data_IF_019309382230
#
_entry.id   IF_019309382230
#
_cell.length_a   1.000
_cell.length_b   1.000
_cell.length_c   1.000
_cell.angle_alpha   90.00
_cell.angle_beta   90.00
_cell.angle_gamma   90.00
#
_symmetry.space_group_name_H-M   'P 1'
#
loop_
_entity.id
_entity.type
_entity.pdbx_description
1 polymer ?
#
# COMPACT_ATOMS: atom_id res chain seq x y z
N UNK A 1 -16.46 28.00 41.56
CA UNK A 1 -15.39 28.30 40.38
C UNK A 1 -16.08 27.65 39.22
N UNK A 2 -17.12 26.91 38.44
CA UNK A 2 -17.33 26.72 37.50
C UNK A 2 -17.05 26.90 35.80
N UNK A 3 -17.20 25.37 35.72
CA UNK A 3 -15.92 25.39 34.47
C UNK A 3 -16.50 25.64 32.99
N UNK A 4 -16.50 27.36 32.85
CA UNK A 4 -16.43 27.97 31.44
C UNK A 4 -15.99 27.84 30.23
N UNK A 5 -15.25 26.83 29.99
CA UNK A 5 -14.38 26.03 28.90
C UNK A 5 -15.71 25.07 28.27
N UNK A 6 -16.86 24.79 28.48
CA UNK A 6 -17.54 24.13 27.76
C UNK A 6 -18.83 24.87 27.31
N UNK A 7 -18.41 26.07 27.62
CA UNK A 7 -19.75 26.95 26.74
C UNK A 7 -19.13 27.92 25.69
N UNK A 8 -17.85 28.25 26.14
CA UNK A 8 -17.15 29.06 24.74
C UNK A 8 -17.02 27.94 23.77
N UNK A 9 -17.04 26.47 23.59
CA UNK A 9 -16.96 25.60 22.93
C UNK A 9 -18.52 25.60 21.88
N UNK A 10 -19.03 25.81 22.57
CA UNK A 10 -20.66 25.87 22.11
C UNK A 10 -21.01 27.09 20.82
N UNK A 11 -20.16 28.06 21.20
CA UNK A 11 -20.65 29.47 21.01
C UNK A 11 -20.05 29.99 19.77
N UNK A 12 -18.93 29.42 19.24
CA UNK A 12 -18.40 29.45 18.17
C UNK A 12 -18.75 28.74 17.06
N UNK A 13 -19.63 27.70 17.36
CA UNK A 13 -20.65 26.93 16.23
C UNK A 13 -21.59 27.91 15.66
N UNK A 14 -21.66 29.12 16.15
CA UNK A 14 -22.78 29.62 16.08
C UNK A 14 -22.84 31.24 15.40
N UNK A 15 -21.28 31.47 15.01
CA UNK A 15 -20.92 33.04 14.40
C UNK A 15 -19.63 32.76 13.55
N UNK A 16 -20.11 33.08 12.03
CA UNK A 16 -18.66 33.07 11.00
C UNK A 16 -19.65 33.24 9.53
N UNK A 17 -20.22 33.72 9.43
CA UNK A 17 -20.98 34.09 8.16
C UNK A 17 -20.71 35.75 7.86
N UNK A 18 -19.00 35.63 7.53
CA UNK A 18 -18.59 36.77 7.02
C UNK A 18 -19.99 37.24 5.79
N UNK A 19 -19.97 38.04 5.83
CA UNK A 19 -20.72 39.15 4.87
C UNK A 19 -20.36 39.40 3.56
N UNK A 20 -20.64 38.71 2.20
CA UNK A 20 -20.55 38.65 0.78
C UNK A 20 -21.45 39.34 0.08
N UNK A 21 -21.14 40.67 0.17
CA UNK A 21 -22.67 41.26 -0.69
C UNK A 21 -22.12 40.78 -1.96
N UNK A 22 -23.29 40.19 -2.48
CA UNK A 22 -23.85 39.75 -3.57
C UNK A 22 -25.19 40.65 -4.41
N UNK A 23 -25.15 40.92 -5.71
CA UNK A 23 -25.89 41.86 -6.11
C UNK A 23 -27.00 41.21 -6.62
N UNK A 24 -28.58 42.19 -6.01
CA UNK A 24 -29.95 41.24 -6.07
C UNK A 24 -29.87 40.31 -7.23
N UNK A 25 -29.59 40.15 -8.08
CA UNK A 25 -29.89 40.03 -9.86
C UNK A 25 -30.06 38.58 -10.28
N UNK A 26 -29.50 37.40 -9.50
CA UNK A 26 -29.42 36.31 -9.69
C UNK A 26 -30.60 34.94 -9.04
N UNK A 27 -31.65 35.67 -8.27
CA UNK A 27 -32.82 35.21 -8.53
C UNK A 27 -33.90 34.66 -9.60
N UNK A 28 -33.63 34.23 -10.16
CA UNK A 28 -34.53 33.05 -11.70
C UNK A 28 -34.78 32.33 -11.04
N UNK A 29 -35.92 31.91 -10.49
CA UNK A 29 -36.04 30.66 -10.07
C UNK A 29 -35.88 29.41 -10.49
N UNK A 30 -34.87 28.59 -10.12
CA UNK A 30 -34.84 27.54 -10.31
C UNK A 30 -34.63 26.35 -8.94
N UNK A 31 -35.74 26.30 -8.49
CA UNK A 31 -35.56 25.23 -6.72
C UNK A 31 -34.94 23.87 -7.04
N UNK A 32 -33.31 24.42 -6.52
CA UNK A 32 -32.04 23.44 -6.60
C UNK A 32 -32.83 22.78 -5.59
N UNK A 33 -33.03 21.17 -5.56
CA UNK A 33 -33.62 20.21 -4.91
C UNK A 33 -31.90 20.23 -4.14
N UNK A 34 -31.91 20.36 -2.40
CA UNK A 34 -30.90 20.29 -1.86
C UNK A 34 -30.86 18.79 -1.45
N UNK A 35 -29.91 18.17 -2.63
CA UNK A 35 -29.33 16.82 -2.48
C UNK A 35 -28.92 16.60 -1.38
N UNK A 36 -29.80 16.00 -0.06
CA UNK A 36 -28.86 15.39 1.01
C UNK A 36 -27.61 15.09 0.90
N UNK A 37 -26.23 15.69 1.00
CA UNK A 37 -24.71 14.64 1.12
C UNK A 37 -25.29 13.99 2.26
N UNK A 38 -25.32 12.96 2.04
CA UNK A 38 -25.47 11.93 2.85
C UNK A 38 -23.74 12.21 3.62
N UNK A 39 -23.59 12.20 5.12
CA UNK A 39 -22.16 12.17 5.64
C UNK A 39 -21.70 10.97 5.02
N UNK A 40 -20.22 11.26 4.18
CA UNK A 40 -19.43 9.94 4.49
C UNK A 40 -19.38 8.99 5.23
N UNK A 41 -19.83 7.45 4.94
CA UNK A 41 -20.47 6.43 5.90
C UNK A 41 -19.49 6.94 7.03
N UNK A 42 -20.74 6.87 8.34
CA UNK A 42 -20.23 6.54 9.35
C UNK A 42 -19.51 5.08 9.75
N UNK A 43 -18.29 5.47 10.57
CA UNK A 43 -17.57 4.20 10.63
C UNK A 43 -18.80 3.22 11.63
N UNK A 44 -19.43 2.07 11.69
CA UNK A 44 -20.63 1.42 12.43
C UNK A 44 -19.01 0.89 13.34
N UNK A 45 -19.83 1.81 14.45
CA UNK A 45 -19.01 1.64 15.82
C UNK A 45 -19.41 0.05 16.63
N UNK A 46 -20.23 -0.33 16.03
CA UNK A 46 -20.88 -1.46 16.27
C UNK A 46 -20.73 -2.86 15.57
N UNK A 47 -19.57 -3.10 15.83
CA UNK A 47 -19.17 -4.62 15.76
C UNK A 47 -18.14 -5.07 16.60
N UNK A 48 -18.43 -6.08 17.72
CA UNK A 48 -18.05 -6.68 18.99
C UNK A 48 -16.67 -7.19 18.14
N UNK A 49 -15.55 -6.84 17.95
CA UNK A 49 -14.73 -7.32 17.59
C UNK A 49 -13.54 -8.17 18.98
N UNK A 50 -12.85 -9.03 18.77
CA UNK A 50 -12.48 -9.92 19.60
C UNK A 50 -11.03 -9.50 19.58
N UNK A 51 -10.90 -9.12 21.39
CA UNK A 51 -9.83 -8.75 20.99
C UNK A 51 -7.95 -9.35 20.71
N UNK A 52 -7.09 -8.85 19.66
CA UNK A 52 -5.92 -9.48 19.45
C UNK A 52 -6.84 -10.08 18.14
N UNK A 53 -7.92 -10.54 17.53
CA UNK A 53 -8.31 -11.07 16.70
C UNK A 53 -8.18 -10.19 15.52
N UNK A 54 -8.81 -10.92 14.08
CA UNK A 54 -7.95 -10.61 12.61
C UNK A 54 -9.42 -9.04 12.91
N UNK A 55 -8.57 -8.33 12.08
CA UNK A 55 -8.88 -7.11 11.25
C UNK A 55 -9.38 -7.25 9.55
N UNK A 56 -11.15 -6.41 9.75
CA UNK A 56 -11.83 -6.75 8.17
C UNK A 56 -12.16 -5.72 8.06
N UNK A 57 -12.57 -5.20 6.44
CA UNK A 57 -13.42 -4.06 6.25
C UNK A 57 -12.58 -2.96 6.26
N UNK A 58 -13.30 -1.89 7.27
CA UNK A 58 -13.19 -0.72 7.72
C UNK A 58 -11.96 -0.78 8.51
N UNK A 59 -11.54 -1.81 9.31
CA UNK A 59 -10.61 -1.91 10.29
C UNK A 59 -9.24 -1.78 9.74
N UNK A 60 -9.03 -2.35 8.25
CA UNK A 60 -7.90 -2.40 7.48
C UNK A 60 -7.22 -1.18 7.21
N UNK A 61 -8.02 -0.57 6.94
CA UNK A 61 -8.09 0.97 6.33
C UNK A 61 -6.89 1.88 6.79
N UNK A 62 -6.44 1.22 7.95
CA UNK A 62 -5.31 2.24 8.65
C UNK A 62 -4.07 1.88 9.09
N UNK A 63 -4.32 0.57 9.09
CA UNK A 63 -3.50 -0.51 9.42
C UNK A 63 -1.81 -0.44 8.59
N UNK A 64 -0.34 0.50 8.81
CA UNK A 64 0.97 0.09 8.53
C UNK A 64 1.50 -0.70 9.51
N UNK A 65 2.08 -1.75 9.03
CA UNK A 65 2.98 -2.77 9.93
C UNK A 65 4.43 -2.91 9.33
N UNK A 66 4.76 -2.16 10.36
CA UNK A 66 6.67 -2.06 9.87
C UNK A 66 7.41 -3.69 9.63
N UNK A 67 8.25 -3.23 8.97
CA UNK A 67 9.28 -4.45 8.42
C UNK A 67 10.96 -3.43 8.02
N UNK A 68 11.29 -4.33 8.94
CA UNK A 68 12.81 -4.04 8.47
C UNK A 68 13.53 -4.10 9.90
N UNK A 69 14.58 -4.16 10.31
CA UNK A 69 15.77 -4.42 11.21
C UNK A 69 15.68 -3.05 12.44
N UNK A 70 16.12 -2.99 13.53
CA UNK A 70 16.15 -1.92 14.21
C UNK A 70 17.42 -0.89 13.64
N UNK A 71 16.58 0.61 13.26
CA UNK A 71 17.87 1.42 13.36
C UNK A 71 18.11 1.19 11.52
N UNK A 72 17.91 0.66 10.71
CA UNK A 72 17.83 0.07 9.18
C UNK A 72 16.73 1.04 8.38
N UNK A 73 15.85 1.50 8.75
CA UNK A 73 14.52 1.71 7.68
C UNK A 73 13.72 0.82 7.58
N UNK A 74 12.44 1.46 7.07
CA UNK A 74 11.56 0.29 7.22
C UNK A 74 10.84 0.35 5.94
N UNK A 75 10.17 -0.82 5.28
CA UNK A 75 8.75 -0.25 4.90
C UNK A 75 7.56 -1.21 5.34
N UNK A 76 6.44 -0.91 4.93
CA UNK A 76 5.54 -1.36 5.65
C UNK A 76 4.57 -2.15 5.00
N UNK A 77 3.79 -3.42 5.36
CA UNK A 77 2.73 -3.49 4.99
C UNK A 77 1.60 -3.45 5.83
N UNK A 78 0.25 -3.07 4.56
CA UNK A 78 -0.61 -2.49 4.73
C UNK A 78 -1.77 -3.69 5.54
N UNK A 79 -3.00 -3.09 5.78
CA UNK A 79 -3.96 -3.90 6.33
C UNK A 79 -4.56 -4.84 4.96
N UNK A 80 -4.73 -4.53 3.78
CA UNK A 80 -4.63 -5.28 2.63
C UNK A 80 -3.70 -5.83 1.90
N UNK A 81 -2.38 -5.79 2.42
CA UNK A 81 -1.29 -6.65 2.30
C UNK A 81 -0.26 -6.02 0.91
N UNK A 82 -0.61 -4.15 0.83
CA UNK A 82 0.07 -3.35 0.13
C UNK A 82 1.20 -3.17 0.66
N UNK A 83 2.29 -2.93 -0.06
CA UNK A 83 3.20 -2.57 0.51
C UNK A 83 3.69 -1.36 0.25
N UNK A 84 3.93 -0.51 1.24
CA UNK A 84 3.99 1.50 1.60
C UNK A 84 4.66 1.61 2.62
N UNK A 85 4.42 2.65 2.94
CA UNK A 85 5.54 3.31 3.75
C UNK A 85 6.80 3.94 3.21
N UNK A 86 8.02 3.64 2.52
CA UNK A 86 9.06 3.00 2.12
C UNK A 86 9.80 4.65 2.95
N UNK A 87 10.44 4.14 3.63
CA UNK A 87 11.25 4.85 4.86
C UNK A 87 13.16 4.59 4.74
N UNK A 88 13.55 4.51 3.65
CA UNK A 88 15.28 4.27 3.25
C UNK A 88 15.80 5.29 3.49
N UNK A 89 17.33 5.21 3.45
CA UNK A 89 18.20 6.70 3.89
C UNK A 89 18.29 7.64 4.63
N UNK A 90 17.82 7.15 6.28
CA UNK A 90 17.12 7.70 7.39
C UNK A 90 16.02 8.43 6.82
N UNK A 91 15.72 8.63 6.20
CA UNK A 91 14.55 9.90 5.91
C UNK A 91 12.62 8.76 6.18
N UNK A 92 12.29 9.93 7.19
CA UNK A 92 11.01 9.24 7.29
C UNK A 92 9.96 9.32 6.05
N UNK A 93 9.79 8.46 5.56
CA UNK A 93 8.52 8.73 4.05
C UNK A 93 7.29 7.97 4.47
N UNK A 94 6.88 7.89 5.32
CA UNK A 94 5.50 7.53 5.83
C UNK A 94 4.26 7.36 4.77
N UNK A 95 4.50 8.15 3.39
CA UNK A 95 3.78 8.24 2.35
C UNK A 95 4.33 7.61 1.17
N UNK A 96 5.14 7.03 1.25
CA UNK A 96 5.73 6.69 0.18
C UNK A 96 4.74 5.26 -0.52
N UNK A 97 4.69 4.96 -0.96
CA UNK A 97 3.98 3.77 -1.83
C UNK A 97 4.79 3.68 -3.49
N UNK A 98 6.13 2.76 -3.22
CA UNK A 98 7.32 2.75 -4.12
C UNK A 98 6.37 1.89 -5.69
N UNK A 99 5.29 1.20 -5.55
CA UNK A 99 4.43 0.79 -6.60
C UNK A 99 5.46 -0.69 -6.86
N UNK A 100 5.48 -1.18 -5.44
CA UNK A 100 6.06 -2.90 -5.15
C UNK A 100 4.38 -3.52 -5.26
N UNK A 101 4.73 -4.69 -5.77
CA UNK A 101 3.44 -5.77 -5.57
C UNK A 101 3.97 -7.18 -6.38
N UNK A 102 3.59 -7.82 -5.22
CA UNK A 102 3.31 -9.40 -5.78
C UNK A 102 2.06 -9.37 -7.09
N UNK A 103 1.96 -10.53 -7.61
CA UNK A 103 1.09 -11.08 -8.91
C UNK A 103 0.96 -12.31 -8.90
N UNK A 104 -0.05 -12.92 -9.06
CA UNK A 104 -0.53 -14.24 -9.56
C UNK A 104 -0.96 -14.32 -11.03
N UNK A 105 -0.46 -14.70 -11.89
CA UNK A 105 -1.37 -14.67 -13.12
C UNK A 105 -1.52 -16.34 -13.65
N UNK A 106 -3.21 -16.62 -13.41
CA UNK A 106 -3.32 -18.20 -13.48
C UNK A 106 -3.33 -18.63 -15.57
N UNK A 107 -2.56 -19.21 -16.39
CA UNK A 107 -2.81 -19.43 -17.57
C UNK A 107 -3.75 -20.53 -18.09
N UNK A 108 -4.75 -20.20 -18.54
CA UNK A 108 -6.05 -20.59 -19.82
C UNK A 108 -6.39 -20.27 -20.84
N UNK A 109 -6.92 -20.53 -21.49
CA UNK A 109 -8.08 -19.78 -22.56
C UNK A 109 -8.07 -17.92 -21.83
N UNK A 110 -8.47 -18.09 -21.13
CA UNK A 110 -8.46 -16.77 -20.47
C UNK A 110 -7.35 -16.76 -19.47
N UNK A 111 -6.40 -15.80 -19.63
CA UNK A 111 -5.27 -15.75 -18.34
C UNK A 111 -5.98 -14.75 -17.41
N UNK A 112 -5.97 -15.03 -16.20
CA UNK A 112 -6.34 -14.01 -15.58
C UNK A 112 -5.27 -13.37 -14.12
N UNK A 113 -4.81 -12.42 -14.07
CA UNK A 113 -4.27 -11.58 -13.17
C UNK A 113 -4.90 -10.90 -11.93
N UNK A 114 -4.08 -11.37 -10.85
CA UNK A 114 -4.27 -10.11 -10.12
C UNK A 114 -3.19 -9.84 -9.05
N UNK A 115 -3.55 -8.73 -8.64
CA UNK A 115 -2.00 -8.62 -7.76
C UNK A 115 -2.65 -9.16 -6.23
N UNK A 116 -1.31 -9.89 -5.31
CA UNK A 116 -1.89 -10.16 -3.73
C UNK A 116 -1.52 -9.01 -3.03
N UNK A 117 -2.81 -8.48 -3.05
CA UNK A 117 -3.61 -7.52 -2.19
C UNK A 117 -4.81 -7.00 -2.55
N UNK A 118 -5.55 -6.72 -1.42
CA UNK A 118 -6.88 -6.62 -1.00
C UNK A 118 -7.30 -5.52 -2.04
N UNK A 119 -8.61 -5.14 -1.70
CA UNK A 119 -9.33 -3.98 -2.66
C UNK A 119 -8.67 -2.90 -1.91
N UNK A 120 -8.09 -1.52 -3.14
CA UNK A 120 -7.71 0.14 -2.49
C UNK A 120 -8.58 0.62 -1.39
N UNK A 121 -8.25 0.91 0.08
CA UNK A 121 -8.73 1.55 0.92
C UNK A 121 -9.54 3.40 0.36
N UNK A 122 -10.70 3.97 0.21
CA UNK A 122 -11.27 4.41 -0.19
C UNK A 122 -10.37 5.93 0.01
N UNK A 123 -10.40 6.02 1.01
CA UNK A 123 -9.03 7.76 1.51
C UNK A 123 -8.08 7.55 0.76
N UNK A 124 -7.90 6.05 -0.13
CA UNK A 124 -6.31 6.44 -1.04
C UNK A 124 -6.93 6.57 -2.21
N UNK A 125 -7.80 6.64 -2.96
CA UNK A 125 -8.57 7.06 -4.33
C UNK A 125 -8.87 8.20 -3.87
N UNK A 126 -9.50 8.79 -2.58
CA UNK A 126 -10.36 10.56 -2.59
C UNK A 126 -9.46 10.57 -1.16
N UNK A 127 -9.14 11.81 -1.84
CA UNK A 127 -8.07 12.52 -0.61
C UNK A 127 -7.09 12.51 -0.73
N UNK A 128 -6.12 12.24 -1.49
CA UNK A 128 -4.67 12.51 -1.46
C UNK A 128 -4.56 12.64 -2.59
N UNK A 129 -3.15 13.27 -2.45
CA UNK A 129 -2.55 14.50 -3.95
C UNK A 129 -2.51 13.72 -5.18
N UNK A 130 -3.01 14.24 -6.48
CA UNK A 130 -2.94 13.48 -7.40
C UNK A 130 -4.33 12.17 -8.13
N UNK A 131 -4.76 12.14 -6.97
CA UNK A 131 -5.88 11.45 -6.95
C UNK A 131 -7.12 11.67 -7.74
N UNK A 132 -7.45 13.13 -7.74
CA UNK A 132 -8.25 13.65 -9.02
C UNK A 132 -7.73 13.44 -10.30
N UNK A 133 -6.56 13.03 -10.54
CA UNK A 133 -6.05 12.92 -12.08
C UNK A 133 -5.86 11.57 -12.18
N UNK A 134 -6.29 10.37 -11.35
CA UNK A 134 -6.41 8.95 -11.29
C UNK A 134 -4.86 8.50 -10.85
N UNK A 135 -4.59 9.16 -9.76
CA UNK A 135 -3.07 8.48 -8.96
C UNK A 135 -2.34 8.21 -10.08
N UNK A 136 -1.48 9.18 -10.48
CA UNK A 136 -0.89 8.69 -11.86
C UNK A 136 0.63 8.00 -10.72
N UNK A 137 0.88 6.89 -11.23
CA UNK A 137 2.08 6.12 -11.03
C UNK A 137 2.00 5.45 -10.12
N UNK A 138 0.57 5.07 -9.56
CA UNK A 138 -0.07 3.92 -8.68
C UNK A 138 -0.35 2.75 -9.16
N UNK A 139 -0.65 1.70 -8.50
CA UNK A 139 -0.75 0.33 -8.77
C UNK A 139 -2.37 0.12 -8.58
N UNK A 140 -3.27 1.07 -8.20
CA UNK A 140 -4.51 1.06 -7.72
C UNK A 140 -5.24 0.65 -9.27
N UNK A 141 -5.72 0.85 -10.24
CA UNK A 141 -5.97 0.26 -11.55
C UNK A 141 -5.61 -1.28 -11.72
N UNK A 142 -4.96 -1.79 -10.55
CA UNK A 142 -4.77 -3.51 -11.14
C UNK A 142 -5.36 -4.12 -10.25
N UNK A 143 -6.15 -5.29 -11.39
CA UNK A 143 -6.97 -6.29 -10.71
C UNK A 143 -6.58 -6.83 -9.16
N UNK A 144 -7.53 -6.90 -8.17
CA UNK A 144 -6.70 -7.10 -6.65
C UNK A 144 -8.15 -8.22 -6.11
N UNK A 145 -7.36 -9.02 -5.14
CA UNK A 145 -8.42 -10.18 -4.41
C UNK A 145 -9.63 -9.18 -4.18
N UNK A 146 -11.02 -9.79 -3.70
CA UNK A 146 -12.44 -8.82 -3.02
C UNK A 146 -12.11 -8.86 -1.92
N UNK A 147 -11.23 -9.45 -1.05
CA UNK A 147 -11.26 -9.32 0.70
C UNK A 147 -9.92 -9.41 1.04
N UNK A 148 -9.70 -9.11 2.28
CA UNK A 148 -8.60 -9.47 2.96
C UNK A 148 -9.27 -8.99 4.17
N UNK A 149 -7.88 -9.95 5.21
CA UNK A 149 -8.02 -10.28 6.72
C UNK A 149 -6.54 -10.01 7.15
N UNK A 150 -5.95 -8.74 8.05
CA UNK A 150 -4.87 -9.00 8.88
C UNK A 150 -4.99 -9.20 9.72
N UNK A 151 -4.13 -10.01 10.72
CA UNK A 151 -3.81 -10.65 12.14
C UNK A 151 -2.30 -9.81 12.45
N UNK A 152 -1.96 -9.69 13.28
CA UNK A 152 -0.72 -9.17 13.77
C UNK A 152 -0.40 -9.84 14.96
N UNK A 153 1.15 -10.17 15.01
CA UNK A 153 1.52 -11.08 16.24
C UNK A 153 2.92 -10.33 15.93
N UNK A 154 3.29 -9.29 16.42
CA UNK A 154 4.95 -8.86 16.49
C UNK A 154 6.05 -10.18 16.92
N UNK A 155 6.83 -10.26 15.96
CA UNK A 155 7.54 -9.46 14.64
C UNK A 155 6.96 -9.84 13.56
N UNK A 156 5.75 -10.70 13.13
CA UNK A 156 4.97 -11.25 12.65
C UNK A 156 3.10 -10.51 12.22
N UNK A 157 3.00 -10.48 10.44
CA UNK A 157 1.82 -10.13 10.15
C UNK A 157 1.58 -11.02 9.17
N UNK A 158 0.18 -11.44 9.46
CA UNK A 158 -0.65 -12.81 8.42
C UNK A 158 -1.53 -11.80 8.07
N UNK A 159 -1.83 -11.71 6.44
CA UNK A 159 -2.85 -11.51 5.64
C UNK A 159 -3.46 -12.46 5.34
N UNK A 160 -4.95 -12.70 5.18
CA UNK A 160 -5.23 -13.54 4.37
C UNK A 160 -6.24 -12.59 3.14
N UNK A 161 -5.96 -13.05 2.06
CA UNK A 161 -6.41 -12.81 0.65
C UNK A 161 -7.92 -13.81 -0.28
N UNK A 162 -8.95 -13.13 -0.40
CA UNK A 162 -10.24 -14.02 -0.76
C UNK A 162 -10.74 -13.40 -1.66
N UNK A 163 -11.10 -14.37 -3.03
CA UNK A 163 -12.11 -13.97 -4.09
C UNK A 163 -12.90 -15.16 -3.91
N UNK A 164 -14.01 -15.05 -4.22
CA UNK A 164 -15.16 -16.35 -4.70
C UNK A 164 -15.07 -16.69 -6.13
N UNK A 165 -14.80 -16.22 -7.13
CA UNK A 165 -14.71 -15.71 -8.55
C UNK A 165 -12.83 -16.72 -8.56
N UNK A 166 -11.90 -16.46 -8.06
CA UNK A 166 -10.73 -16.89 -8.40
C UNK A 166 -10.35 -18.36 -7.89
N UNK A 167 -9.62 -18.46 -8.47
CA UNK A 167 -9.07 -20.30 -7.88
C UNK A 167 -8.07 -20.42 -6.86
N UNK A 168 -7.78 -19.67 -6.68
CA UNK A 168 -6.47 -19.08 -5.98
C UNK A 168 -6.96 -18.27 -4.63
N UNK A 169 -6.67 -18.95 -3.18
CA UNK A 169 -6.37 -18.30 -2.05
C UNK A 169 -4.83 -17.74 -1.88
N UNK A 170 -4.89 -16.81 -1.61
CA UNK A 170 -3.44 -16.14 -0.79
C UNK A 170 -3.38 -15.74 0.51
N UNK A 171 -2.61 -16.20 0.66
CA UNK A 171 -1.89 -15.90 2.16
C UNK A 171 -0.39 -15.27 2.33
N UNK A 172 -0.74 -13.74 3.04
CA UNK A 172 0.87 -13.57 3.25
C UNK A 172 1.26 -13.46 4.10
N UNK A 173 2.59 -13.76 5.08
CA UNK A 173 2.86 -13.68 6.06
C UNK A 173 4.36 -13.01 6.30
N UNK A 174 4.47 -11.76 6.45
CA UNK A 174 5.23 -10.55 6.68
C UNK A 174 6.15 -10.22 8.20
N UNK A 175 7.22 -10.17 8.27
CA UNK A 175 7.74 -10.48 9.06
C UNK A 175 9.36 -9.59 9.22
N UNK A 176 9.39 -8.77 10.18
CA UNK A 176 10.66 -8.40 10.85
C UNK A 176 11.83 -9.19 11.27
N UNK A 177 13.26 -9.74 11.31
CA UNK A 177 14.03 -10.33 11.79
C UNK A 177 14.18 -9.95 13.19
N UNK A 178 13.58 -9.62 13.98
CA UNK A 178 13.27 -9.33 15.29
C UNK A 178 13.31 -10.80 16.45
N UNK A 179 14.25 -10.52 17.17
CA UNK A 179 14.80 -11.89 18.12
C UNK A 179 15.12 -10.86 19.14
N UNK A 180 13.91 -11.29 20.05
CA UNK A 180 14.24 -10.75 22.03
C UNK A 180 15.49 -11.50 22.28
N UNK A 181 16.92 -10.07 23.03
CA UNK A 181 17.62 -10.11 23.73
C UNK A 181 18.84 -10.68 22.38
N UNK A 182 18.79 -10.12 21.32
CA UNK A 182 19.78 -10.46 20.05
C UNK A 182 19.58 -8.97 19.44
N UNK A 183 20.01 -8.29 19.60
CA UNK A 183 20.15 -7.14 18.99
C UNK A 183 21.01 -7.23 17.87
N UNK A 184 21.79 -8.39 17.61
CA UNK A 184 22.95 -8.04 16.63
C UNK A 184 21.72 -8.60 15.37
N UNK A 185 21.19 -9.48 15.39
CA UNK A 185 20.52 -9.79 14.54
C UNK A 185 19.20 -9.56 14.33
N UNK A 186 18.62 -8.79 15.22
CA UNK A 186 17.63 -7.51 15.15
C UNK A 186 17.98 -6.73 14.31
N UNK A 187 19.26 -6.16 14.20
CA UNK A 187 19.62 -5.13 13.19
C UNK A 187 19.61 -5.20 11.71
N UNK A 188 19.38 -5.95 11.34
CA UNK A 188 20.18 -7.12 10.34
C UNK A 188 19.26 -6.37 8.96
N UNK A 189 19.32 -4.87 8.19
CA UNK A 189 18.27 -4.75 7.33
C UNK A 189 17.81 -5.12 6.58
N UNK A 190 17.39 -6.27 6.77
CA UNK A 190 16.23 -6.99 6.02
C UNK A 190 14.68 -7.34 6.64
N UNK A 191 14.11 -7.63 5.57
CA UNK A 191 12.85 -8.24 6.01
C UNK A 191 12.24 -8.63 5.12
N UNK A 192 11.08 -9.86 5.15
CA UNK A 192 10.53 -10.81 4.33
C UNK A 192 8.91 -10.89 4.28
N UNK A 193 8.95 -10.73 2.97
CA UNK A 193 7.25 -11.55 2.74
C UNK A 193 7.32 -12.94 2.38
N UNK A 194 6.24 -13.84 2.64
CA UNK A 194 6.02 -15.20 2.38
C UNK A 194 4.67 -14.87 1.87
N UNK A 195 4.90 -15.60 0.04
CA UNK A 195 3.32 -15.98 -0.27
C UNK A 195 2.75 -17.35 -0.32
N UNK A 196 1.83 -18.13 0.44
CA UNK A 196 1.72 -19.17 -0.03
C UNK A 196 0.10 -18.64 -0.92
N UNK A 197 0.28 -19.89 -1.38
CA UNK A 197 -1.14 -19.81 -2.58
C UNK A 197 -1.63 -21.28 -3.02
N UNK A 198 -3.11 -21.29 -2.35
CA UNK A 198 -3.47 -22.91 -2.39
C UNK A 198 -4.65 -22.55 -3.03
N UNK A 199 -4.63 -23.85 -4.27
CA UNK A 199 -5.61 -24.46 -5.12
C UNK A 199 -6.41 -24.55 -4.65
N UNK A 200 -7.82 -23.79 -4.76
CA UNK A 200 -8.97 -24.04 -4.35
C UNK A 200 -10.22 -24.72 -5.25
N UNK A 201 -9.10 -25.07 -6.56
CA UNK A 201 -10.52 -25.75 -7.69
C UNK A 201 -10.34 -27.09 -7.53
N UNK A 202 -11.38 -27.92 -7.99
CA UNK A 202 -10.97 -29.16 -8.39
C UNK A 202 -9.96 -29.95 -9.60
N UNK A 203 -9.44 -28.78 -10.03
CA UNK A 203 -8.20 -28.92 -11.51
C UNK A 203 -6.85 -28.51 -11.00
N UNK A 204 -6.11 -28.67 -11.63
CA UNK A 204 -4.58 -28.32 -11.74
C UNK A 204 -4.66 -26.81 -12.16
N UNK A 205 -3.86 -26.01 -11.64
CA UNK A 205 -4.16 -24.41 -12.43
C UNK A 205 -2.01 -24.55 -12.79
N UNK A 206 -2.43 -24.14 -13.71
CA UNK A 206 -0.96 -23.16 -14.37
C UNK A 206 -0.64 -21.56 -14.05
N UNK A 207 0.36 -21.44 -13.42
CA UNK A 207 0.14 -20.21 -12.70
C UNK A 207 1.68 -19.67 -12.83
N UNK A 208 1.64 -18.44 -12.80
CA UNK A 208 2.99 -17.69 -12.63
C UNK A 208 3.02 -16.80 -11.57
N UNK A 209 3.52 -17.13 -10.66
CA UNK A 209 3.65 -15.88 -8.94
C UNK A 209 4.83 -14.51 -10.01
N UNK A 210 4.35 -13.46 -9.74
CA UNK A 210 5.79 -12.42 -9.84
C UNK A 210 5.97 -11.19 -8.68
N UNK A 211 7.18 -10.67 -8.39
CA UNK A 211 7.29 -9.57 -7.77
C UNK A 211 7.55 -8.76 -8.44
N UNK A 212 6.66 -7.35 -8.43
CA UNK A 212 7.38 -6.20 -9.79
C UNK A 212 7.44 -5.12 -8.61
N UNK A 213 8.77 -4.62 -8.85
CA UNK A 213 8.86 -3.22 -8.51
C UNK A 213 9.99 -2.13 -9.81
N UNK A 214 9.25 -0.75 -9.67
CA UNK A 214 10.31 0.21 -10.65
C UNK A 214 11.44 0.20 -9.96
N UNK A 215 12.84 1.45 -10.03
CA UNK A 215 13.87 1.46 -9.39
C UNK A 215 13.00 3.08 -8.62
N UNK A 216 12.31 2.58 -7.54
CA UNK A 216 12.20 3.99 -6.57
C UNK A 216 13.51 4.60 -5.77
N UNK A 217 14.70 3.89 -5.78
CA UNK A 217 15.48 4.62 -5.31
C UNK A 217 16.24 5.71 -6.42
N UNK A 218 15.85 5.71 -7.52
CA UNK A 218 15.91 6.74 -8.88
C UNK A 218 15.34 7.82 -8.46
N UNK A 219 16.50 8.90 -8.19
CA UNK A 219 16.20 9.98 -8.05
C UNK A 219 16.47 10.95 -9.66
N UNK A 220 15.74 11.91 -9.81
CA UNK A 220 15.79 12.27 -11.28
C UNK A 220 17.13 12.85 -11.63
N UNK A 221 17.63 12.61 -12.49
CA UNK A 221 18.72 13.28 -13.64
C UNK A 221 19.94 12.66 -12.59
N UNK A 222 19.86 11.50 -11.50
CA UNK A 222 20.98 10.32 -10.59
C UNK A 222 21.19 9.46 -11.92
N UNK A 223 22.42 9.05 -11.66
CA UNK A 223 22.67 7.73 -12.62
C UNK A 223 21.94 6.14 -11.40
N UNK A 224 21.29 5.47 -12.35
CA UNK A 224 20.16 4.53 -11.62
C UNK A 224 20.72 3.52 -12.60
N UNK A 225 20.68 1.93 -12.11
CA UNK A 225 20.17 0.94 -12.56
C UNK A 225 19.43 -0.47 -12.05
N UNK A 226 18.85 -1.31 -12.26
CA UNK A 226 18.89 -2.64 -11.75
C UNK A 226 19.61 -3.86 -12.25
N UNK A 227 20.21 -4.19 -11.36
CA UNK A 227 21.76 -4.97 -11.15
C UNK A 227 20.88 -6.46 -10.97
N UNK A 228 21.64 -7.36 -11.55
CA UNK A 228 21.53 -8.90 -11.34
C UNK A 228 21.93 -9.34 -10.17
N UNK A 229 20.96 -9.55 -9.48
CA UNK A 229 21.73 -11.09 -8.52
C UNK A 229 21.30 -12.63 -8.68
N UNK A 230 22.09 -13.47 -7.56
CA UNK A 230 21.63 -14.38 -7.90
C UNK A 230 19.86 -14.51 -7.05
N UNK A 231 19.36 -15.42 -8.02
CA UNK A 231 17.98 -15.34 -7.31
C UNK A 231 16.96 -14.34 -7.06
N UNK A 232 17.35 -13.53 -7.87
CA UNK A 232 16.85 -12.24 -7.79
C UNK A 232 17.58 -10.66 -8.82
N UNK A 233 17.43 -9.18 -8.02
CA UNK A 233 17.86 -8.43 -8.62
C UNK A 233 18.11 -7.14 -7.61
N UNK A 234 18.34 -6.30 -7.72
CA UNK A 234 18.66 -4.95 -7.11
C UNK A 234 18.49 -3.60 -7.39
N UNK A 235 17.95 -3.04 -6.90
CA UNK A 235 17.49 -1.46 -7.25
C UNK A 235 18.81 -0.93 -6.77
N UNK A 236 19.54 -0.24 -7.43
CA UNK A 236 20.62 0.71 -7.03
C UNK A 236 20.76 1.94 -7.82
N UNK A 237 21.07 3.20 -6.84
CA UNK A 237 21.59 4.52 -6.86
C UNK A 237 22.80 4.75 -6.99
N UNK A 238 23.81 5.20 -7.89
CA UNK A 238 25.06 6.11 -7.75
C UNK A 238 25.04 7.19 -6.45
N UNK A 239 26.27 7.18 -5.59
CA UNK A 239 26.90 8.67 -5.37
C UNK A 239 27.24 9.18 -6.65
N UNK A 240 27.05 10.40 -6.49
CA UNK A 240 28.00 11.78 -7.14
C UNK A 240 28.75 12.66 -6.53
N UNK A 241 30.01 12.70 -6.97
CA UNK A 241 30.53 14.05 -6.17
C UNK A 241 29.84 15.04 -5.62
N UNK A 242 28.85 15.23 -5.76
CA UNK A 242 28.04 16.46 -5.28
C UNK A 242 26.62 16.01 -4.56
N UNK A 243 26.50 14.31 -4.36
CA UNK A 243 25.27 14.04 -3.65
C UNK A 243 26.12 12.37 -3.07
N UNK A 244 26.71 12.71 -2.66
CA UNK A 244 27.22 10.86 -2.38
C UNK A 244 26.13 10.04 -1.26
N UNK A 245 25.37 11.21 -0.69
CA UNK A 245 24.22 10.77 0.32
C UNK A 245 22.84 9.31 -0.40
N UNK A 246 22.95 9.90 -1.82
CA UNK A 246 22.15 9.39 -2.37
C UNK A 246 22.56 7.83 -3.27
N UNK A 247 23.99 7.31 -2.47
CA UNK A 247 23.81 5.86 -2.74
C UNK A 247 23.04 5.18 -1.60
N UNK A 248 22.55 4.34 -2.33
CA UNK A 248 21.58 3.26 -2.23
C UNK A 248 21.49 1.97 -3.15
N UNK A 249 21.04 0.64 -2.32
CA UNK A 249 20.86 -0.51 -3.09
C UNK A 249 19.81 -1.04 -2.09
N UNK A 250 18.98 -1.60 -2.79
CA UNK A 250 17.78 -3.04 -2.22
C UNK A 250 17.63 -4.11 -3.16
N UNK A 251 17.82 -5.17 -2.32
CA UNK A 251 17.92 -6.32 -2.91
C UNK A 251 16.77 -7.33 -2.67
N UNK A 252 16.34 -7.52 -3.56
CA UNK A 252 15.06 -8.73 -3.47
C UNK A 252 15.24 -10.03 -4.14
N UNK A 253 15.23 -11.00 -3.48
CA UNK A 253 15.64 -12.35 -3.82
C UNK A 253 15.00 -13.79 -3.34
N UNK A 254 15.05 -14.75 -3.60
CA UNK A 254 14.33 -15.72 -3.06
C UNK A 254 15.45 -17.14 -2.71
N UNK A 255 15.05 -18.17 -2.22
CA UNK A 255 15.72 -19.76 -2.39
C UNK A 255 15.51 -20.12 -3.16
N UNK A 256 14.72 -20.15 -4.35
CA UNK A 256 14.00 -20.78 -5.15
C UNK A 256 15.25 -20.56 -6.38
N UNK A 257 15.81 -21.76 -6.26
CA UNK A 257 17.26 -21.50 -7.83
C UNK A 257 16.56 -21.47 -9.21
N UNK A 258 14.48 -21.72 -9.77
CA UNK A 258 14.52 -21.92 -10.73
C UNK A 258 13.87 -20.70 -11.14
N UNK A 259 14.17 -19.40 -10.06
CA UNK A 259 13.75 -18.41 -9.83
C UNK A 259 14.38 -17.64 -11.49
N UNK A 260 13.21 -17.06 -12.42
CA UNK A 260 13.58 -15.96 -13.60
C UNK A 260 13.25 -14.61 -12.83
N UNK A 261 14.17 -13.95 -13.48
CA UNK A 261 14.70 -12.25 -13.53
C UNK A 261 14.23 -11.63 -14.71
N UNK A 262 13.45 -10.38 -15.12
CA UNK A 262 13.03 -9.93 -16.06
C UNK A 262 13.83 -8.48 -15.27
N UNK A 263 15.18 -7.77 -15.61
CA UNK A 263 15.36 -6.35 -15.61
C UNK A 263 14.53 -5.13 -15.86
N UNK A 264 13.84 -5.52 -16.75
CA UNK A 264 13.03 -4.61 -17.59
C UNK A 264 11.54 -4.65 -17.32
N UNK A 265 10.58 -3.92 -16.76
CA UNK A 265 9.35 -3.61 -17.69
C UNK A 265 9.05 -2.89 -18.44
N UNK A 266 8.19 -3.65 -19.22
CA UNK A 266 7.86 -2.89 -20.68
C UNK A 266 7.79 -1.41 -20.74
N UNK A 267 8.82 -1.55 -21.88
CA UNK A 267 9.33 -0.05 -22.04
C UNK A 267 8.02 0.64 -23.02
N UNK A 268 6.83 1.20 -22.64
CA UNK A 268 5.90 1.79 -23.46
C UNK A 268 5.90 3.35 -23.37
N UNK A 269 5.04 4.06 -23.88
CA UNK A 269 4.58 5.37 -23.96
C UNK A 269 3.81 5.75 -22.29
N UNK A 270 4.05 7.06 -21.74
CA UNK A 270 3.35 7.28 -20.35
C UNK A 270 3.12 6.55 -19.31
N UNK A 271 1.37 5.27 -19.61
CA UNK A 271 1.78 4.46 -18.29
C UNK A 271 1.55 3.16 -18.83
N UNK A 272 1.67 2.88 -20.37
CA UNK A 272 2.16 0.95 -20.92
C UNK A 272 3.47 0.85 -19.80
N UNK A 273 4.19 1.20 -19.01
CA UNK A 273 5.33 0.35 -18.17
C UNK A 273 4.55 -0.36 -16.73
N UNK A 274 3.36 -0.24 -17.04
CA UNK A 274 2.89 -0.94 -15.36
C UNK A 274 1.69 -1.61 -16.18
N UNK A 275 0.99 -1.90 -17.50
CA UNK A 275 -0.19 -2.28 -18.31
C UNK A 275 0.05 -2.85 -19.34
#
# INVERSE_FOLDING_TARGET
>A
MENQRREFLKNITLGGFGTAIAPDDLFSGKKIEKQKVQPYTSYDKDQDREFNGSYEGAYLNRIAFPIGGIGTGMFCIEGTGAISHMSIRHRPEIFHEPGMFAAITIKGEQTKAKVLEGAVPEWKLFGQKGTGNGAAGTTFGLPRFKSASFKTRFPFADINLDDPKFPIKAKITAWSPFIPTDQDNSSLPVGAIEYTLTNTSSSSVDAVFSFNTKNFLAEENQPNTIKGIKNGFALYQAATTEKPHLQAEMAYYTDDPATKVDHCWFRGGWWDPLT
#
